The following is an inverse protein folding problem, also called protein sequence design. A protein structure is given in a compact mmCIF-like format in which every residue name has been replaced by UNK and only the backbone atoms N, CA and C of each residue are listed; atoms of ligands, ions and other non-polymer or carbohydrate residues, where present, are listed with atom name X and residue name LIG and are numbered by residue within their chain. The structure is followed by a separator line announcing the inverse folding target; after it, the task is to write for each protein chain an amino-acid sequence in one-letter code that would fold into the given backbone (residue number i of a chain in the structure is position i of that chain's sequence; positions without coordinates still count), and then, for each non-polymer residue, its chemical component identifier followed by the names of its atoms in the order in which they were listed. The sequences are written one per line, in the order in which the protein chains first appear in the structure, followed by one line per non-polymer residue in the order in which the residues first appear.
data_IF_781008735309
#
_entry.id   IF_781008735309
#
_cell.length_a   1.000
_cell.length_b   1.000
_cell.length_c   1.000
_cell.angle_alpha   90.00
_cell.angle_beta   90.00
_cell.angle_gamma   90.00
#
_symmetry.space_group_name_H-M   'P 1'
#
loop_
_entity.id
_entity.type
_entity.pdbx_description
1 polymer ?
#
# COMPACT_ATOMS: atom_id res chain seq x y z
N UNK A 1 32.80 -6.96 1.01
CA UNK A 1 32.06 -6.40 1.94
C UNK A 1 31.86 -5.32 1.47
N UNK A 2 30.69 -4.93 1.17
CA UNK A 2 29.23 -4.73 1.71
C UNK A 2 28.74 -3.12 1.88
N UNK A 3 28.17 -2.39 0.32
CA UNK A 3 27.51 -1.39 0.71
C UNK A 3 26.54 -1.02 -0.71
N UNK A 4 25.32 -1.91 -1.03
CA UNK A 4 24.42 -1.29 -1.32
C UNK A 4 22.62 -1.82 -1.17
N UNK A 5 22.91 -2.69 0.27
CA UNK A 5 21.77 -3.41 0.70
C UNK A 5 20.16 -2.68 1.84
N UNK A 6 20.33 -1.11 0.95
CA UNK A 6 19.75 -0.18 1.68
C UNK A 6 18.03 -0.18 1.12
N UNK A 7 17.51 -0.44 0.36
CA UNK A 7 16.41 0.46 -0.58
C UNK A 7 15.87 -0.59 -1.57
N UNK A 8 15.64 -2.05 -0.95
CA UNK A 8 14.36 -2.82 -1.91
C UNK A 8 13.58 -3.74 -0.78
N UNK A 9 12.63 -3.18 -0.10
CA UNK A 9 11.80 -3.84 0.68
C UNK A 9 10.74 -4.94 -0.12
N UNK A 10 12.07 -5.79 -0.69
CA UNK A 10 11.41 -6.51 -1.20
C UNK A 10 10.35 -7.60 -0.70
N UNK A 11 9.19 -7.88 -0.85
CA UNK A 11 8.11 -8.39 0.20
C UNK A 11 8.35 -9.98 -0.65
N UNK A 12 8.34 -10.28 -1.46
CA UNK A 12 8.54 -11.51 -1.98
C UNK A 12 9.72 -12.11 -3.22
N UNK A 13 10.08 -13.18 -3.25
CA UNK A 13 10.88 -13.45 -4.58
C UNK A 13 10.74 -14.57 -5.06
N UNK A 14 10.47 -14.84 -6.22
CA UNK A 14 10.45 -16.03 -7.09
C UNK A 14 11.35 -16.66 -7.75
N UNK A 15 11.88 -17.47 -8.31
CA UNK A 15 12.16 -18.18 -9.29
C UNK A 15 11.93 -19.23 -10.02
N UNK A 16 12.18 -18.70 -10.83
CA UNK A 16 11.90 -19.83 -12.69
C UNK A 16 12.84 -20.01 -13.34
N UNK A 17 13.52 -21.16 -13.25
CA UNK A 17 14.78 -21.93 -13.62
C UNK A 17 15.81 -20.96 -13.09
N UNK A 18 16.80 -19.87 -14.35
CA UNK A 18 17.54 -19.21 -14.29
C UNK A 18 17.44 -17.57 -14.11
N UNK A 19 15.72 -17.53 -13.82
CA UNK A 19 15.43 -16.01 -13.87
C UNK A 19 14.89 -15.84 -12.23
N UNK A 20 15.21 -14.65 -11.67
CA UNK A 20 14.54 -14.21 -10.88
C UNK A 20 14.11 -13.25 -10.19
N UNK A 21 12.69 -12.66 -10.11
CA UNK A 21 11.82 -12.21 -10.12
C UNK A 21 11.58 -11.56 -8.42
N UNK A 22 11.62 -10.42 -8.16
CA UNK A 22 11.62 -9.64 -6.95
C UNK A 22 10.20 -8.91 -6.72
N UNK A 23 9.44 -9.14 -6.43
CA UNK A 23 8.13 -8.14 -5.72
C UNK A 23 8.87 -7.53 -4.53
N UNK A 24 8.49 -5.54 -4.87
CA UNK A 24 9.30 -5.27 -4.07
C UNK A 24 8.20 -4.35 -4.04
N UNK A 25 7.66 -4.14 -2.34
CA UNK A 25 6.33 -2.71 -1.89
C UNK A 25 7.52 -1.08 -1.86
N UNK A 26 7.44 -0.59 -2.72
CA UNK A 26 7.67 0.67 -2.82
C UNK A 26 6.70 2.01 -2.78
N UNK A 27 5.53 1.49 -2.94
CA UNK A 27 4.75 2.39 -2.63
C UNK A 27 4.84 3.55 -1.47
N UNK A 28 5.22 2.60 -0.23
CA UNK A 28 5.26 3.75 0.73
C UNK A 28 7.18 3.94 1.32
N UNK A 29 7.80 3.88 0.39
CA UNK A 29 9.46 3.92 0.22
C UNK A 29 9.82 5.35 0.68
N UNK A 30 9.47 6.00 0.57
CA UNK A 30 9.87 7.63 1.48
C UNK A 30 8.63 8.44 2.02
N UNK A 31 7.59 7.10 2.72
CA UNK A 31 6.81 7.67 3.49
C UNK A 31 7.20 7.40 5.05
N UNK A 32 7.03 7.66 5.88
CA UNK A 32 6.78 7.74 7.00
C UNK A 32 5.98 7.00 7.65
N UNK A 33 5.55 6.04 8.76
CA UNK A 33 4.59 5.45 9.08
C UNK A 33 3.72 6.16 9.31
N UNK A 34 3.65 7.45 9.93
CA UNK A 34 3.01 8.45 10.00
C UNK A 34 1.87 9.00 8.80
N UNK A 35 3.06 8.87 7.63
CA UNK A 35 2.27 9.57 6.09
C UNK A 35 1.45 8.44 5.80
N UNK A 36 1.49 7.37 6.00
CA UNK A 36 1.12 6.10 5.69
C UNK A 36 -0.57 6.13 6.26
N UNK A 37 -0.23 6.05 7.92
CA UNK A 37 -1.65 6.23 8.69
C UNK A 37 -2.02 7.70 8.70
N UNK A 38 -1.62 8.38 7.62
CA UNK A 38 -2.52 9.70 7.27
C UNK A 38 -3.18 9.34 5.80
N UNK A 39 -2.31 8.83 5.69
CA UNK A 39 -2.89 8.64 4.03
C UNK A 39 -4.24 7.24 4.00
N UNK A 40 -3.92 6.61 4.94
CA UNK A 40 -5.28 5.44 5.73
C UNK A 40 -6.46 6.46 5.92
N UNK A 41 -6.06 7.29 6.50
CA UNK A 41 -6.91 7.61 7.55
C UNK A 41 -8.18 8.67 6.32
N UNK A 42 -7.17 9.33 5.59
CA UNK A 42 -8.28 9.78 4.36
C UNK A 42 -8.83 9.04 3.53
N UNK A 43 -8.30 8.13 2.63
CA UNK A 43 -9.34 7.02 2.39
C UNK A 43 -10.62 6.80 3.01
N UNK A 44 -10.21 6.31 4.53
CA UNK A 44 -11.26 5.70 5.60
C UNK A 44 -12.58 7.11 5.47
N UNK A 45 -12.09 7.65 5.42
CA UNK A 45 -12.92 8.99 5.55
C UNK A 45 -13.96 9.11 4.22
N UNK A 46 -13.08 9.32 3.30
CA UNK A 46 -13.62 9.31 1.97
C UNK A 46 -14.57 8.30 1.92
N UNK A 47 -14.38 6.44 2.05
CA UNK A 47 -15.24 6.16 1.95
C UNK A 47 -16.74 6.16 2.83
N UNK A 48 -16.45 6.45 4.45
CA UNK A 48 -17.33 6.19 5.14
C UNK A 48 -18.13 7.65 4.48
N UNK A 49 -17.77 8.60 3.96
CA UNK A 49 -18.38 9.99 3.01
C UNK A 49 -19.12 8.77 2.11
N UNK A 50 -19.15 8.56 0.87
CA UNK A 50 -19.82 7.59 0.13
C UNK A 50 -20.83 6.95 0.76
N UNK A 51 -20.16 5.85 1.46
CA UNK A 51 -21.52 5.15 2.33
C UNK A 51 -22.60 5.82 3.04
N UNK A 52 -22.70 7.10 3.77
CA UNK A 52 -23.55 7.56 4.29
C UNK A 52 -24.14 8.41 3.35
N UNK A 53 -23.69 8.74 1.85
CA UNK A 53 -24.04 9.17 1.13
C UNK A 53 -24.93 8.44 0.31
N UNK A 54 -24.58 6.93 0.17
CA UNK A 54 -25.42 6.10 -0.75
C UNK A 54 -27.06 5.77 0.40
N UNK A 55 -26.63 5.53 1.75
CA UNK A 55 -27.23 5.30 2.77
C UNK A 55 -28.05 6.32 2.94
N UNK A 56 -28.17 7.77 2.57
CA UNK A 56 -29.17 8.76 2.77
C UNK A 56 -29.72 8.86 1.57
N UNK A 57 -29.60 8.28 0.38
CA UNK A 57 -30.26 8.23 -1.23
C UNK A 57 -31.13 7.06 -0.93
N UNK A 58 -31.11 6.05 -0.13
CA UNK A 58 -31.86 4.44 0.41
C UNK A 58 -31.16 3.83 -0.29
N UNK A 59 -29.91 3.46 -0.80
CA UNK A 59 -29.30 2.53 -1.37
C UNK A 59 -28.68 1.43 -0.16
N UNK A 60 -29.27 -0.04 -0.28
CA UNK A 60 -28.85 -1.03 0.50
C UNK A 60 -27.63 -1.10 0.09
N UNK A 61 -26.37 -0.84 0.77
CA UNK A 61 -24.19 -1.02 0.98
C UNK A 61 -23.95 -1.06 2.47
#
# INVERSE_FOLDING_TARGET
MSTEDSYKNIIEEYKIGNTTIKICDEEYKDKTSEDIRKILERVTLIGWKCIRSARTLGKDI
#
